data_IF_484204148185
#
_entry.id   IF_484204148185
#
_cell.length_a   1.000
_cell.length_b   1.000
_cell.length_c   1.000
_cell.angle_alpha   90.00
_cell.angle_beta   90.00
_cell.angle_gamma   90.00
#
_symmetry.space_group_name_H-M   'P 1'
#
loop_
_entity.id
_entity.type
_entity.pdbx_description
1 polymer ?
#
# COMPACT_ATOMS: atom_id res chain seq x y z
N UNK A 1 0.97 -66.74 -19.60
CA UNK A 1 0.01 -65.77 -20.18
C UNK A 1 0.31 -64.57 -19.36
N UNK A 2 0.68 -63.45 -19.64
CA UNK A 2 0.77 -62.20 -19.67
C UNK A 2 0.23 -61.57 -18.31
N UNK A 3 0.76 -61.17 -16.98
CA UNK A 3 -0.02 -60.09 -16.48
C UNK A 3 -0.17 -59.00 -16.57
N UNK A 4 -0.43 -58.15 -16.90
CA UNK A 4 -0.80 -56.33 -17.48
C UNK A 4 -1.45 -55.71 -16.00
N UNK A 5 -0.42 -55.36 -15.75
CA UNK A 5 -0.55 -54.02 -14.28
C UNK A 5 -0.89 -52.99 -15.45
N UNK A 6 -1.94 -52.44 -14.97
CA UNK A 6 -2.62 -50.74 -15.36
C UNK A 6 -1.89 -49.90 -14.78
N UNK A 7 -1.13 -49.12 -14.89
CA UNK A 7 -0.51 -47.87 -14.21
C UNK A 7 -1.24 -46.90 -14.79
N UNK A 8 -2.27 -46.46 -13.48
CA UNK A 8 -2.96 -45.02 -13.66
C UNK A 8 -2.27 -44.22 -13.76
N UNK A 9 -2.45 -42.89 -14.80
CA UNK A 9 -1.64 -41.70 -15.09
C UNK A 9 -1.70 -40.73 -13.66
N UNK A 10 -0.72 -40.80 -12.49
CA UNK A 10 -1.20 -39.62 -11.70
C UNK A 10 -1.04 -38.45 -12.39
N UNK A 11 -2.12 -38.02 -13.05
CA UNK A 11 -2.30 -36.75 -13.11
C UNK A 11 -2.02 -35.67 -12.31
N UNK A 12 -0.76 -35.21 -12.49
CA UNK A 12 -0.34 -33.78 -11.71
C UNK A 12 -1.13 -32.93 -11.82
N UNK A 13 -1.88 -32.22 -11.19
CA UNK A 13 -2.74 -30.91 -11.22
C UNK A 13 -1.88 -30.03 -10.38
N UNK A 14 -0.59 -29.01 -11.85
CA UNK A 14 -0.39 -28.08 -11.41
C UNK A 14 -1.18 -26.83 -11.52
N UNK A 15 -1.37 -26.83 -10.58
CA UNK A 15 -2.12 -25.43 -9.85
C UNK A 15 -1.07 -24.43 -10.32
N UNK A 16 -1.41 -23.69 -11.08
CA UNK A 16 -0.45 -22.22 -12.23
C UNK A 16 -1.20 -21.68 -11.03
N UNK A 17 -0.41 -20.78 -10.16
CA UNK A 17 0.00 -19.53 -9.10
C UNK A 17 -0.36 -18.69 -10.34
N UNK A 18 -1.28 -18.02 -10.54
CA UNK A 18 -1.54 -16.68 -11.22
C UNK A 18 -0.51 -15.79 -10.13
N UNK A 19 0.56 -15.74 -10.38
CA UNK A 19 1.06 -14.21 -9.68
C UNK A 19 0.11 -12.94 -9.76
N UNK A 20 -0.67 -12.50 -8.88
CA UNK A 20 -1.14 -11.02 -9.07
C UNK A 20 -0.59 -10.33 -9.37
N UNK A 21 0.05 -9.92 -10.95
CA UNK A 21 0.30 -9.00 -11.72
C UNK A 21 -0.35 -7.82 -11.04
N UNK A 22 -0.26 -6.89 -10.96
CA UNK A 22 -0.85 -5.39 -10.93
C UNK A 22 -0.78 -4.98 -12.03
N UNK A 23 -1.75 -4.84 -12.71
CA UNK A 23 -1.79 -3.87 -14.54
C UNK A 23 -1.65 -2.49 -13.67
N UNK A 24 -0.72 -2.38 -13.55
CA UNK A 24 -0.20 -0.76 -12.84
C UNK A 24 -1.15 0.47 -14.02
N UNK A 25 -2.46 1.04 -13.68
CA UNK A 25 -2.98 2.31 -15.13
C UNK A 25 -1.86 3.04 -14.76
N UNK A 26 -1.82 3.11 -16.75
CA UNK A 26 -1.15 4.61 -16.41
C UNK A 26 -1.42 5.92 -16.32
N UNK A 27 -0.96 6.57 -15.07
CA UNK A 27 -0.80 7.82 -15.10
C UNK A 27 -1.04 9.20 -15.63
N UNK A 28 -2.47 9.03 -16.62
CA UNK A 28 -2.42 10.50 -17.64
C UNK A 28 -3.59 11.13 -17.24
N UNK A 29 -3.23 12.44 -17.41
CA UNK A 29 -4.27 13.64 -16.99
C UNK A 29 -4.48 13.91 -15.77
N UNK A 30 -3.73 13.99 -15.00
CA UNK A 30 -3.18 13.88 -13.28
C UNK A 30 -3.98 15.52 -12.94
N UNK A 31 -5.00 15.63 -12.42
CA UNK A 31 -5.26 16.82 -11.38
C UNK A 31 -4.06 16.96 -10.30
N UNK A 32 -3.14 18.81 -10.13
CA UNK A 32 -2.53 19.01 -9.42
C UNK A 32 -3.80 19.02 -8.09
N UNK A 33 -3.48 18.47 -7.01
CA UNK A 33 -4.53 18.59 -5.77
C UNK A 33 -3.60 20.09 -4.98
N UNK A 34 -4.51 20.73 -4.86
CA UNK A 34 -3.58 22.65 -4.39
C UNK A 34 -3.80 22.57 -2.77
N UNK A 35 -4.76 21.81 -2.15
CA UNK A 35 -5.11 21.72 -0.88
C UNK A 35 -5.65 20.62 -0.21
N UNK A 36 -5.23 20.00 0.54
CA UNK A 36 -5.66 18.35 1.37
C UNK A 36 -6.77 18.10 1.37
N UNK A 37 -7.55 17.08 0.43
CA UNK A 37 -8.80 17.12 0.71
C UNK A 37 -9.49 15.67 1.73
N UNK A 38 -10.47 16.87 2.23
CA UNK A 38 -10.72 15.74 3.89
C UNK A 38 -11.72 14.18 3.30
N UNK A 39 -11.94 13.42 4.19
CA UNK A 39 -12.42 12.49 4.20
C UNK A 39 -13.10 12.26 5.66
N UNK A 40 -14.26 12.55 5.71
CA UNK A 40 -14.77 12.98 7.01
C UNK A 40 -15.00 11.42 7.60
N UNK A 41 -15.80 11.21 8.65
CA UNK A 41 -15.27 9.90 9.41
C UNK A 41 -16.88 9.11 8.90
N UNK A 42 -16.23 7.89 8.76
CA UNK A 42 -17.24 6.74 7.91
C UNK A 42 -17.19 7.03 6.42
N UNK A 43 -16.86 8.02 5.75
CA UNK A 43 -17.28 8.50 4.43
C UNK A 43 -16.00 7.98 3.68
N UNK A 44 -16.84 7.79 2.29
CA UNK A 44 -15.58 7.41 0.96
C UNK A 44 -15.41 8.38 -0.06
N UNK A 45 -14.06 8.53 0.17
CA UNK A 45 -13.58 9.05 -1.68
C UNK A 45 -13.65 8.34 -2.23
N UNK A 46 -14.58 8.27 -3.71
CA UNK A 46 -14.44 7.48 -4.82
C UNK A 46 -13.71 8.31 -5.97
N UNK A 47 -12.30 8.28 -6.17
CA UNK A 47 -11.55 8.55 -7.01
C UNK A 47 -11.79 8.41 -8.62
N UNK A 48 -12.70 7.16 -8.81
CA UNK A 48 -13.17 6.87 -10.03
C UNK A 48 -12.01 6.63 -11.42
N UNK A 49 -11.11 5.84 -10.27
CA UNK A 49 -9.55 5.92 -11.36
C UNK A 49 -9.22 7.02 -12.02
N UNK A 50 -9.52 8.71 -11.09
CA UNK A 50 -8.46 9.26 -11.68
C UNK A 50 -7.22 9.68 -11.22
N UNK A 51 -6.20 9.89 -11.55
CA UNK A 51 -5.37 10.50 -11.39
C UNK A 51 -4.98 12.13 -10.55
N UNK A 52 -4.41 11.99 -9.66
CA UNK A 52 -4.00 12.77 -8.94
C UNK A 52 -2.50 13.26 -9.04
N UNK A 53 -1.98 14.00 -8.98
CA UNK A 53 -0.57 14.55 -7.92
C UNK A 53 -0.74 16.23 -6.99
N UNK A 54 -0.09 15.99 -6.36
CA UNK A 54 0.45 16.90 -5.63
C UNK A 54 1.01 18.82 -5.86
N UNK A 55 0.39 19.79 -6.32
CA UNK A 55 0.83 20.78 -6.11
C UNK A 55 1.76 21.27 -5.44
N UNK A 56 2.66 22.05 -5.43
CA UNK A 56 4.15 22.19 -4.64
C UNK A 56 3.69 23.10 -3.27
N UNK A 57 2.33 23.21 -3.30
CA UNK A 57 2.13 23.40 -2.19
C UNK A 57 1.68 22.71 -1.01
N UNK A 58 1.82 21.58 -1.54
CA UNK A 58 1.60 20.08 -0.65
C UNK A 58 2.48 19.94 -0.06
N UNK A 59 3.86 19.33 -1.17
CA UNK A 59 5.12 19.05 -1.43
C UNK A 59 5.62 18.67 -2.59
N UNK A 60 7.12 18.22 -2.90
CA UNK A 60 7.61 18.31 -3.71
C UNK A 60 7.87 16.62 -3.94
N UNK A 61 7.05 15.69 -3.34
CA UNK A 61 7.48 14.13 -3.10
C UNK A 61 8.52 13.92 -2.82
N UNK A 62 10.03 14.82 -2.74
CA UNK A 62 11.02 13.98 -1.76
C UNK A 62 11.57 13.97 -0.77
N UNK A 63 12.45 13.47 0.00
CA UNK A 63 12.42 12.78 1.52
C UNK A 63 12.20 14.47 2.62
N UNK A 64 11.56 15.26 2.18
CA UNK A 64 11.24 16.02 3.35
C UNK A 64 10.25 15.82 4.26
N UNK A 65 10.37 15.77 5.49
CA UNK A 65 9.52 15.13 6.59
C UNK A 65 8.09 16.20 7.10
N UNK A 66 7.99 17.39 6.37
CA UNK A 66 6.84 18.27 6.31
C UNK A 66 5.92 18.17 5.73
N UNK A 67 6.29 17.31 4.21
CA UNK A 67 5.06 17.74 3.39
C UNK A 67 4.07 17.34 4.15
N UNK A 68 2.88 17.89 3.02
CA UNK A 68 1.24 17.42 3.53
C UNK A 68 0.98 16.24 2.30
N UNK A 69 0.01 15.50 3.34
CA UNK A 69 -0.84 14.65 2.47
C UNK A 69 -2.02 15.36 1.18
N UNK A 70 -2.40 14.61 0.04
CA UNK A 70 -2.91 14.71 -0.62
C UNK A 70 -4.21 14.42 -0.29
N UNK A 71 -4.31 13.48 0.40
CA UNK A 71 -5.94 13.41 1.16
C UNK A 71 -5.43 12.66 2.66
N UNK A 72 -6.40 13.55 3.67
CA UNK A 72 -6.84 13.55 4.88
C UNK A 72 -8.03 12.30 5.15
N UNK A 73 -8.06 11.44 6.03
CA UNK A 73 -9.00 10.61 5.86
C UNK A 73 -9.41 10.22 7.63
N UNK A 74 -10.37 10.49 8.30
CA UNK A 74 -10.80 10.63 9.87
C UNK A 74 -11.21 8.74 9.79
N UNK A 75 -11.50 8.71 10.63
CA UNK A 75 -11.83 7.41 11.78
C UNK A 75 -12.88 6.84 11.02
N UNK A 76 -13.17 5.21 10.41
CA UNK A 76 -13.85 4.53 9.77
C UNK A 76 -13.54 4.94 7.79
N UNK A 77 -12.69 6.00 7.81
CA UNK A 77 -13.30 6.78 6.22
C UNK A 77 -12.23 5.76 5.42
N UNK A 78 -12.94 5.80 3.78
CA UNK A 78 -12.24 5.01 2.76
C UNK A 78 -11.86 6.02 1.54
N UNK A 79 -10.74 5.65 0.97
CA UNK A 79 -10.21 6.15 -0.43
C UNK A 79 -10.19 5.11 -1.44
N UNK A 80 -11.15 5.05 -2.50
CA UNK A 80 -10.90 3.81 -3.58
C UNK A 80 -10.73 4.43 -4.48
N UNK A 81 -10.55 3.54 -5.79
CA UNK A 81 -10.12 4.19 -6.93
C UNK A 81 -9.47 5.18 -7.26
N UNK A 82 -8.57 5.46 -6.82
CA UNK A 82 -7.51 6.24 -7.08
C UNK A 82 -6.02 6.10 -7.48
N UNK A 83 -5.75 7.38 -8.68
CA UNK A 83 -4.21 6.95 -9.07
C UNK A 83 -3.39 8.08 -8.59
N UNK A 84 -2.76 7.98 -7.98
CA UNK A 84 -1.41 9.04 -7.62
C UNK A 84 -0.36 9.13 -8.32
N UNK A 85 0.12 9.83 -9.21
CA UNK A 85 1.04 10.36 -10.06
C UNK A 85 2.24 10.66 -9.64
N UNK A 86 3.12 10.93 -10.24
CA UNK A 86 4.28 11.47 -10.22
C UNK A 86 4.13 12.78 -8.75
N UNK A 87 4.96 12.92 -8.10
CA UNK A 87 5.05 13.81 -7.30
C UNK A 87 3.38 13.68 -6.07
N UNK A 88 3.32 12.64 -5.40
CA UNK A 88 2.19 12.14 -4.52
C UNK A 88 2.61 12.94 -3.23
N UNK A 89 3.20 13.78 -3.02
CA UNK A 89 3.71 14.73 -1.29
C UNK A 89 3.80 13.18 -0.46
N UNK A 90 3.13 13.81 0.61
CA UNK A 90 3.05 12.78 1.67
C UNK A 90 1.48 11.86 1.95
N UNK A 91 0.99 11.49 0.75
CA UNK A 91 0.59 10.57 -0.13
C UNK A 91 -1.05 10.74 0.61
N UNK A 92 -1.72 9.66 1.47
CA UNK A 92 -2.92 9.24 2.16
C UNK A 92 -2.32 9.59 3.94
N UNK A 93 -2.83 10.29 4.31
CA UNK A 93 -2.90 9.87 6.24
C UNK A 93 -4.26 9.59 6.91
N UNK A 94 -4.26 8.72 7.63
CA UNK A 94 -5.32 7.88 8.08
C UNK A 94 -5.30 8.41 9.48
N UNK A 95 -5.85 8.98 10.19
CA UNK A 95 -6.28 9.16 11.90
C UNK A 95 -7.11 8.47 12.66
N UNK A 96 -7.27 7.34 12.01
CA UNK A 96 -7.89 6.75 12.71
C UNK A 96 -7.97 5.05 12.11
N UNK A 97 -8.96 4.10 12.24
CA UNK A 97 -9.08 2.88 11.47
C UNK A 97 -9.52 3.53 9.39
N UNK A 98 -8.71 3.21 8.77
CA UNK A 98 -9.07 3.46 7.28
C UNK A 98 -9.20 2.37 6.31
N UNK A 99 -9.81 2.57 5.16
CA UNK A 99 -9.44 1.75 3.83
C UNK A 99 -8.94 2.05 2.88
N UNK A 100 -7.80 1.71 2.52
CA UNK A 100 -7.18 2.24 0.78
C UNK A 100 -7.52 0.93 0.10
N UNK A 101 -8.38 1.30 -0.91
CA UNK A 101 -9.43 0.16 -1.98
C UNK A 101 -8.82 0.28 -3.33
N UNK A 102 -7.99 -0.33 -4.03
CA UNK A 102 -7.41 -0.33 -5.31
C UNK A 102 -7.01 0.82 -5.94
N UNK A 103 -6.33 1.40 -5.09
CA UNK A 103 -5.51 2.97 -5.51
C UNK A 103 -3.74 2.50 -5.80
N UNK A 104 -3.26 3.11 -6.74
CA UNK A 104 -2.41 3.18 -7.03
C UNK A 104 -1.20 4.60 -7.10
N UNK A 105 -0.21 4.00 -6.76
CA UNK A 105 0.90 4.87 -6.72
C UNK A 105 1.84 4.48 -8.15
N UNK A 106 1.87 5.28 -8.98
CA UNK A 106 2.71 5.10 -10.31
C UNK A 106 4.28 5.80 -9.69
N UNK A 107 4.25 6.98 -9.06
CA UNK A 107 6.07 7.21 -8.73
C UNK A 107 5.28 7.86 -6.85
N UNK A 108 5.67 6.84 -5.70
CA UNK A 108 5.93 7.48 -4.20
C UNK A 108 6.44 8.43 -4.06
N UNK A 109 5.83 9.31 -3.55
CA UNK A 109 6.50 10.63 -2.93
C UNK A 109 7.68 10.47 -1.60
N UNK A 110 7.14 10.98 -0.13
CA UNK A 110 7.72 10.78 0.98
C UNK A 110 6.53 9.28 1.26
N UNK A 111 5.56 9.14 1.14
CA UNK A 111 5.03 8.32 1.65
C UNK A 111 4.13 8.16 0.60
N UNK A 112 3.46 6.99 0.74
CA UNK A 112 2.31 6.13 -0.37
C UNK A 112 1.33 6.89 1.09
N UNK A 113 1.23 6.07 2.14
CA UNK A 113 0.09 6.39 3.03
C UNK A 113 0.89 6.14 4.60
N UNK A 114 0.41 6.66 5.36
CA UNK A 114 0.81 7.13 6.63
C UNK A 114 -0.47 7.00 7.72
N UNK A 115 -0.23 5.71 8.37
CA UNK A 115 -1.14 5.62 9.46
C UNK A 115 -1.21 5.93 10.78
N UNK A 116 -2.14 6.56 10.91
CA UNK A 116 -1.89 7.75 12.90
C UNK A 116 -2.84 7.36 13.68
N UNK A 117 -3.52 6.00 13.40
CA UNK A 117 -4.61 5.48 14.27
C UNK A 117 -4.30 5.17 15.73
N UNK A 118 -4.96 5.17 16.76
CA UNK A 118 -4.62 5.04 17.88
C UNK A 118 -4.87 2.96 18.54
N UNK A 119 -4.48 2.51 19.49
CA UNK A 119 -4.87 1.26 19.87
C UNK A 119 -6.25 0.80 19.66
N UNK A 120 -6.01 -0.03 19.01
CA UNK A 120 -7.95 -1.04 18.72
C UNK A 120 -8.30 -0.32 17.21
N UNK A 121 -6.89 0.39 16.55
CA UNK A 121 -7.48 0.31 15.19
C UNK A 121 -7.45 0.09 14.34
N UNK A 122 -8.24 -0.42 13.39
CA UNK A 122 -8.04 -1.52 11.82
C UNK A 122 -7.55 -0.62 10.72
N UNK A 123 -6.60 -0.54 10.17
CA UNK A 123 -6.90 0.04 8.96
C UNK A 123 -6.05 -1.24 7.67
N UNK A 124 -7.26 -1.29 6.44
CA UNK A 124 -6.60 -1.90 5.36
C UNK A 124 -6.12 -1.29 4.25
N UNK A 125 -5.21 -1.56 3.33
CA UNK A 125 -5.02 -1.64 2.17
C UNK A 125 -4.72 -2.97 1.63
N UNK A 126 -6.09 -3.01 0.49
CA UNK A 126 -6.72 -4.19 -0.32
C UNK A 126 -6.64 -3.89 -2.05
N UNK A 127 -5.85 -4.56 -2.82
CA UNK A 127 -5.66 -4.44 -3.67
C UNK A 127 -4.83 -2.95 -4.26
N UNK A 128 -4.61 -2.52 -5.85
CA UNK A 128 -3.53 -1.47 -5.74
C UNK A 128 -2.11 -1.72 -6.13
N UNK A 129 -1.31 -0.93 -6.15
CA UNK A 129 -0.23 -1.28 -6.06
C UNK A 129 1.05 0.37 -5.89
N UNK A 130 2.27 0.01 -5.52
CA UNK A 130 3.03 1.13 -5.66
C UNK A 130 4.01 0.86 -6.14
N UNK A 131 5.15 1.90 -7.06
CA UNK A 131 6.15 2.09 -7.62
C UNK A 131 6.78 3.11 -6.66
N UNK A 132 8.42 3.32 -6.89
CA UNK A 132 9.84 3.87 -6.57
C UNK A 132 9.48 4.60 -5.20
N UNK A 133 8.92 3.54 -4.21
CA UNK A 133 9.33 4.15 -2.92
C UNK A 133 10.63 4.09 -2.54
N UNK A 134 11.40 5.39 -2.38
CA UNK A 134 12.75 4.94 -2.22
C UNK A 134 13.27 5.37 -0.54
N UNK A 135 12.33 5.11 0.47
CA UNK A 135 12.44 4.74 1.15
C UNK A 135 11.20 3.67 2.02
N UNK A 136 10.03 4.08 2.32
CA UNK A 136 8.97 3.51 2.66
C UNK A 136 7.88 3.60 1.49
N UNK A 137 6.86 2.63 1.68
CA UNK A 137 5.64 2.64 0.60
C UNK A 137 4.36 2.70 1.91
N UNK A 138 4.74 2.38 3.19
CA UNK A 138 3.69 2.80 3.98
C UNK A 138 4.46 2.91 5.63
N UNK A 139 4.22 3.86 6.07
CA UNK A 139 4.01 4.43 7.18
C UNK A 139 3.08 3.98 8.39
N UNK A 140 3.79 3.68 10.03
CA UNK A 140 2.80 3.46 10.78
C UNK A 140 3.47 4.10 11.99
N UNK A 141 2.87 5.40 12.19
CA UNK A 141 3.08 6.05 13.29
C UNK A 141 2.17 5.95 14.48
N UNK A 142 0.90 5.60 14.45
CA UNK A 142 0.16 5.24 15.32
C UNK A 142 0.30 3.87 15.89
N UNK A 143 -0.76 3.11 16.55
CA UNK A 143 -0.71 2.00 17.73
C UNK A 143 -1.59 1.68 16.74
N UNK A 144 -2.12 0.23 16.75
CA UNK A 144 -3.30 -0.63 15.97
C UNK A 144 -2.89 -1.25 15.01
N UNK A 145 -3.55 -2.05 14.16
CA UNK A 145 -3.20 -2.77 13.14
C UNK A 145 -3.41 -2.49 11.50
N UNK A 146 -2.45 -2.87 10.70
CA UNK A 146 -2.34 -2.49 9.26
C UNK A 146 -2.45 -3.95 8.86
N UNK A 147 -3.77 -3.92 8.04
CA UNK A 147 -3.06 -5.09 7.19
C UNK A 147 -3.10 -4.47 5.08
N UNK A 148 -2.37 -5.40 4.68
CA UNK A 148 -1.72 -4.97 3.32
C UNK A 148 -2.10 -6.32 2.56
N UNK A 149 -2.96 -6.19 1.66
CA UNK A 149 -3.46 -7.43 0.91
C UNK A 149 -3.90 -7.21 -0.24
N UNK A 150 -3.26 -8.26 -1.28
CA UNK A 150 -3.87 -8.17 -2.84
C UNK A 150 -2.90 -7.11 -3.50
N UNK A 151 -1.77 -6.67 -2.91
CA UNK A 151 -1.36 -5.95 -3.55
C UNK A 151 0.11 -5.98 -3.95
N UNK A 152 0.76 -4.75 -4.68
CA UNK A 152 1.86 -5.34 -5.50
C UNK A 152 2.67 -3.87 -5.24
N UNK A 153 3.92 -3.89 -4.29
CA UNK A 153 5.03 -2.88 -4.30
C UNK A 153 6.40 -3.28 -5.64
N UNK A 154 6.54 -2.44 -6.17
CA UNK A 154 7.61 -3.10 -6.97
C UNK A 154 8.82 -1.44 -6.80
N UNK A 155 10.26 -1.29 -6.56
CA UNK A 155 11.05 -0.70 -6.00
C UNK A 155 10.11 -0.09 -5.44
N UNK A 156 10.20 -0.50 -4.06
CA UNK A 156 10.19 -0.25 -2.77
C UNK A 156 11.74 -0.25 -1.89
N UNK A 157 11.93 0.29 -0.89
CA UNK A 157 12.89 0.23 -0.04
C UNK A 157 12.18 -0.25 0.91
N UNK A 158 10.94 -0.25 1.80
CA UNK A 158 10.39 -0.96 2.78
C UNK A 158 8.93 -1.14 2.09
N UNK A 159 8.31 -2.59 2.68
CA UNK A 159 6.97 -2.21 2.33
C UNK A 159 6.10 -1.00 3.45
N UNK A 160 6.13 -1.62 4.51
CA UNK A 160 5.63 -1.32 5.66
C UNK A 160 6.78 -1.03 6.71
N UNK A 161 6.82 0.83 7.31
CA UNK A 161 7.65 0.75 8.63
C UNK A 161 6.69 1.19 9.56
N UNK A 162 7.19 0.40 11.14
CA UNK A 162 6.78 0.95 12.28
C UNK A 162 7.44 1.81 12.94
N UNK A 163 7.14 2.99 12.84
CA UNK A 163 8.11 4.34 13.16
C UNK A 163 9.18 4.24 14.70
N UNK A 164 10.40 4.10 14.23
CA UNK A 164 11.15 3.82 15.13
C UNK A 164 11.90 4.90 15.91
N UNK A 165 11.07 6.19 15.81
CA UNK A 165 11.91 6.63 16.50
C UNK A 165 10.69 8.23 17.11
N UNK A 166 9.55 7.69 16.96
CA UNK A 166 8.17 8.49 17.44
C UNK A 166 8.46 8.40 19.07
N UNK A 167 8.11 9.72 19.25
CA UNK A 167 8.22 10.31 21.24
C UNK A 167 7.47 9.18 21.69
N UNK A 168 6.68 8.92 21.10
CA UNK A 168 5.90 7.53 22.19
C UNK A 168 6.16 6.16 21.01
N UNK A 169 6.49 5.41 21.90
CA UNK A 169 6.26 3.66 21.22
C UNK A 169 5.02 3.55 21.49
N UNK A 170 4.09 2.81 20.97
CA UNK A 170 2.87 2.00 20.83
C UNK A 170 3.08 0.51 20.16
N UNK A 171 1.95 -0.18 20.61
CA UNK A 171 1.98 -1.40 19.48
C UNK A 171 2.11 -1.55 18.53
N UNK A 172 2.59 -2.15 17.67
CA UNK A 172 2.11 -2.35 16.01
C UNK A 172 2.04 -3.46 15.16
N UNK A 173 0.87 -3.92 15.24
CA UNK A 173 0.65 -5.01 14.19
C UNK A 173 0.43 -4.94 12.55
N UNK A 174 1.41 -5.47 11.82
CA UNK A 174 1.19 -5.31 10.68
C UNK A 174 0.83 -6.58 10.13
N UNK A 175 -0.38 -7.00 9.56
CA UNK A 175 -0.09 -8.14 8.81
C UNK A 175 -0.28 -8.19 7.04
N UNK A 176 0.47 -8.81 6.47
CA UNK A 176 0.51 -8.95 4.64
C UNK A 176 -0.22 -10.37 4.20
N UNK A 177 -0.38 -9.76 2.96
CA UNK A 177 -0.94 -11.41 2.78
C UNK A 177 -1.42 -11.04 0.98
N UNK A 178 -0.58 -12.32 0.10
CA UNK A 178 -0.66 -12.06 -1.45
C UNK A 178 -0.10 -10.38 -2.05
N UNK A 179 1.32 -10.27 -0.99
CA UNK A 179 1.52 -9.33 -1.59
C UNK A 179 3.17 -9.38 -2.54
N UNK A 180 3.20 -9.15 -3.57
CA UNK A 180 4.00 -9.05 -4.43
C UNK A 180 5.22 -7.97 -4.06
N UNK A 181 6.44 -8.42 -4.40
CA UNK A 181 7.18 -7.48 -3.97
C UNK A 181 8.45 -7.70 -4.86
N UNK A 182 8.39 -6.77 -5.94
CA UNK A 182 9.64 -6.34 -7.18
C UNK A 182 10.53 -5.61 -6.41
N UNK A 183 11.59 -6.00 -7.87
CA UNK A 183 12.77 -5.13 -8.03
C UNK A 183 12.93 -4.35 -6.03
N UNK A 184 13.84 -5.00 -5.09
CA UNK A 184 14.11 -4.23 -4.40
C UNK A 184 15.03 -2.89 -3.97
N UNK A 185 14.14 -1.90 -3.60
CA UNK A 185 14.36 -0.57 -4.00
C UNK A 185 15.58 -0.33 -3.72
N UNK A 186 15.97 1.14 -3.28
CA UNK A 186 17.52 1.88 -3.07
C UNK A 186 17.86 1.36 -1.68
N UNK A 187 17.24 0.83 -0.69
CA UNK A 187 17.34 0.37 0.76
C UNK A 187 16.28 -0.66 1.44
N UNK A 188 17.03 -1.98 0.80
CA UNK A 188 15.95 -2.76 0.59
C UNK A 188 15.77 -3.33 2.33
N UNK A 189 15.06 -3.46 2.80
CA UNK A 189 14.62 -4.14 4.02
C UNK A 189 13.74 -5.42 4.32
N UNK A 190 14.20 -6.44 3.98
CA UNK A 190 13.49 -7.70 4.05
C UNK A 190 12.90 -8.24 5.10
N UNK A 191 11.88 -7.14 5.92
CA UNK A 191 11.12 -8.00 7.14
C UNK A 191 10.50 -9.30 6.94
N UNK A 192 11.38 -10.55 7.33
CA UNK A 192 10.63 -11.42 7.14
C UNK A 192 9.78 -11.41 7.50
N UNK A 193 8.54 -11.60 6.42
CA UNK A 193 7.14 -12.29 6.44
C UNK A 193 7.10 -13.66 7.44
N UNK A 194 6.54 -13.79 8.09
CA UNK A 194 6.45 -15.14 8.56
C UNK A 194 5.80 -16.04 7.49
N UNK A 195 6.87 -16.97 6.97
CA UNK A 195 6.02 -17.58 6.17
C UNK A 195 5.00 -18.49 6.54
N UNK A 196 3.73 -18.28 6.15
CA UNK A 196 2.53 -19.28 6.52
C UNK A 196 2.70 -21.01 5.93
N UNK A 197 3.50 -21.64 6.55
CA UNK A 197 3.87 -22.97 6.67
C UNK A 197 2.55 -23.32 5.92
N UNK A 198 2.79 -24.46 5.19
CA UNK A 198 1.31 -25.38 4.53
C UNK A 198 1.27 -26.26 5.74
#
# INVERSE_FOLDING_TARGET
>A
MQHFYFCLPFCLLIATLNSASADFPAATDCTPVTKTIPVGKGETYDGQNKCLTADPSLGSGNQDEDQKAIILVQDGGKVINVIFGDDGADGIHCKGSCTILNCFWTNVGEDAATFRGGAGSNSVVDGGGAKGADDKCFQMDGGGTVTIKNFECDQCGKLIRSCGNCETQVPRNIVVQDVVVRDLGKSPTLATLPRSLE
#
